data_IF_454554964421
#
_entry.id   IF_454554964421
#
_cell.length_a   1.000
_cell.length_b   1.000
_cell.length_c   1.000
_cell.angle_alpha   90.00
_cell.angle_beta   90.00
_cell.angle_gamma   90.00
#
_symmetry.space_group_name_H-M   'P 1'
#
loop_
_entity.id
_entity.type
_entity.pdbx_description
1 polymer ?
#
# COMPACT_ATOMS: atom_id res chain seq x y z
N UNK A 1 -78.03 -12.38 54.90
CA UNK A 1 -76.87 -12.86 54.30
C UNK A 1 -75.82 -13.42 55.29
N UNK A 2 -75.28 -14.67 54.61
CA UNK A 2 -74.15 -15.47 55.99
C UNK A 2 -72.88 -14.89 56.18
N UNK A 3 -72.46 -14.99 57.21
CA UNK A 3 -71.33 -14.85 57.57
C UNK A 3 -70.38 -14.83 56.41
N UNK A 4 -70.30 -16.46 56.19
CA UNK A 4 -69.78 -16.86 54.68
C UNK A 4 -69.34 -16.63 53.64
N UNK A 5 -70.80 -16.05 53.31
CA UNK A 5 -70.74 -15.48 51.91
C UNK A 5 -69.80 -13.68 52.02
N UNK A 6 -70.65 -13.29 53.33
CA UNK A 6 -69.23 -12.20 53.50
C UNK A 6 -68.17 -11.78 53.15
N UNK A 7 -67.75 -13.36 53.94
CA UNK A 7 -65.93 -13.59 53.72
C UNK A 7 -65.79 -13.29 52.37
N UNK A 8 -66.46 -14.59 51.73
CA UNK A 8 -66.12 -15.11 50.58
C UNK A 8 -66.25 -13.92 49.46
N UNK A 9 -67.32 -13.08 49.16
CA UNK A 9 -67.01 -12.02 48.52
C UNK A 9 -66.59 -10.49 48.98
N UNK A 10 -66.01 -10.59 49.82
CA UNK A 10 -65.11 -9.63 49.81
C UNK A 10 -66.42 -8.23 50.20
N UNK A 11 -66.77 -8.63 51.30
CA UNK A 11 -68.48 -7.47 51.05
C UNK A 11 -68.31 -6.37 52.09
N UNK A 12 -67.53 -6.66 52.94
CA UNK A 12 -66.36 -5.60 54.13
C UNK A 12 -66.35 -4.49 53.37
N UNK A 13 -65.10 -5.00 52.34
CA UNK A 13 -64.30 -3.94 51.59
C UNK A 13 -64.85 -3.32 50.88
N UNK A 14 -65.80 -3.83 49.86
CA UNK A 14 -66.72 -3.25 49.24
C UNK A 14 -67.60 -2.58 49.59
N UNK A 15 -68.49 -2.54 50.77
CA UNK A 15 -69.41 -1.63 51.63
C UNK A 15 -68.45 -0.63 52.19
N UNK A 16 -67.57 -0.65 52.81
CA UNK A 16 -66.74 0.73 53.65
C UNK A 16 -66.14 1.40 52.69
N UNK A 17 -66.05 1.05 51.02
CA UNK A 17 -65.47 1.75 49.81
C UNK A 17 -66.74 2.44 49.01
N UNK A 18 -68.27 2.02 49.47
CA UNK A 18 -68.81 2.25 48.88
C UNK A 18 -69.22 2.13 47.74
N UNK A 19 -69.10 1.00 47.66
CA UNK A 19 -69.02 -0.02 46.31
C UNK A 19 -69.84 -1.31 46.15
N UNK A 20 -70.72 -1.53 46.93
CA UNK A 20 -71.75 -2.61 46.92
C UNK A 20 -72.74 -2.10 46.34
N UNK A 21 -73.37 -2.70 45.94
CA UNK A 21 -75.16 -2.67 45.17
C UNK A 21 -76.10 -2.57 46.62
N UNK A 22 -76.94 -1.44 46.13
CA UNK A 22 -77.63 -0.79 47.28
C UNK A 22 -78.52 -1.65 47.86
N UNK A 23 -79.03 -3.10 46.84
CA UNK A 23 -79.60 -4.64 47.33
C UNK A 23 -78.24 -5.10 48.16
N UNK A 24 -77.08 -5.06 48.06
CA UNK A 24 -76.78 -6.37 48.78
C UNK A 24 -76.10 -5.15 49.84
N UNK A 25 -76.06 -4.04 49.52
CA UNK A 25 -75.96 -3.49 50.96
C UNK A 25 -76.79 -3.48 52.00
N UNK A 26 -78.01 -3.17 51.68
CA UNK A 26 -79.37 -3.33 52.68
C UNK A 26 -79.18 -4.67 53.16
N UNK A 27 -78.86 -5.75 52.19
CA UNK A 27 -78.81 -7.18 53.14
C UNK A 27 -77.81 -7.31 53.65
N UNK A 28 -76.69 -6.91 53.80
CA UNK A 28 -75.40 -6.82 54.60
C UNK A 28 -75.43 -6.11 55.79
N UNK A 29 -76.26 -4.65 55.95
CA UNK A 29 -76.54 -3.73 57.10
C UNK A 29 -77.57 -4.90 58.34
N UNK A 30 -78.39 -5.80 57.29
CA UNK A 30 -79.35 -6.44 58.96
C UNK A 30 -78.34 -7.52 59.31
N UNK A 31 -77.45 -8.05 58.41
CA UNK A 31 -76.74 -9.01 59.29
C UNK A 31 -75.49 -8.13 60.31
N UNK A 32 -74.65 -7.19 59.38
CA UNK A 32 -74.14 -6.52 59.75
C UNK A 32 -74.72 -5.97 61.79
N UNK A 33 -76.04 -5.53 62.04
CA UNK A 33 -75.95 -5.35 63.12
C UNK A 33 -76.85 -6.39 63.82
N UNK A 34 -76.53 -7.75 63.73
CA UNK A 34 -77.06 -8.63 64.32
C UNK A 34 -75.43 -9.67 64.62
N UNK A 35 -74.22 -9.18 63.51
CA UNK A 35 -72.86 -10.10 64.26
C UNK A 35 -71.45 -9.47 64.29
N UNK A 36 -71.41 -9.08 65.57
CA UNK A 36 -70.28 -8.37 66.20
C UNK A 36 -68.81 -8.50 65.31
N UNK A 37 -68.24 -9.96 65.04
CA UNK A 37 -67.28 -9.84 64.04
C UNK A 37 -68.07 -8.87 63.08
N UNK A 38 -68.67 -9.16 62.18
CA UNK A 38 -68.97 -8.25 60.74
C UNK A 38 -68.73 -6.86 61.26
N UNK A 39 -69.28 -6.57 62.54
CA UNK A 39 -69.20 -5.18 63.12
C UNK A 39 -67.72 -4.62 63.63
N UNK A 40 -67.23 -5.07 63.95
CA UNK A 40 -65.71 -5.46 64.51
C UNK A 40 -64.63 -4.90 63.11
N UNK A 41 -64.66 -5.87 61.71
CA UNK A 41 -64.03 -6.02 60.98
C UNK A 41 -64.57 -4.68 60.16
N UNK A 42 -65.52 -4.19 60.14
CA UNK A 42 -66.42 -2.75 59.33
C UNK A 42 -65.73 -1.70 59.72
N UNK A 43 -65.43 -1.87 61.18
CA UNK A 43 -64.98 -0.93 61.98
C UNK A 43 -62.72 -0.39 61.66
N UNK A 44 -62.45 -1.74 61.37
CA UNK A 44 -60.98 -1.93 61.60
C UNK A 44 -60.85 -1.47 60.31
N UNK A 45 -61.68 -1.81 59.16
CA UNK A 45 -61.32 -1.25 57.97
C UNK A 45 -61.67 -0.03 57.62
N UNK A 46 -62.47 0.84 58.18
CA UNK A 46 -63.21 2.17 58.26
C UNK A 46 -61.87 2.78 59.06
N UNK A 47 -61.38 2.98 59.90
CA UNK A 47 -60.20 2.91 60.80
C UNK A 47 -58.22 3.13 59.28
N UNK A 48 -58.75 1.77 59.40
CA UNK A 48 -57.10 1.52 58.06
C UNK A 48 -57.36 2.70 56.89
N UNK A 49 -58.82 3.10 56.12
CA UNK A 49 -58.96 3.49 55.31
C UNK A 49 -58.89 5.08 55.46
N UNK A 50 -59.09 5.75 56.74
CA UNK A 50 -58.77 6.65 57.64
C UNK A 50 -57.15 7.20 57.51
N UNK A 51 -56.55 6.02 58.39
CA UNK A 51 -55.10 6.28 58.25
C UNK A 51 -54.48 6.49 56.85
N UNK A 52 -54.57 5.86 56.17
CA UNK A 52 -53.85 5.54 54.77
C UNK A 52 -54.54 7.02 53.97
N UNK A 53 -55.70 7.47 53.78
CA UNK A 53 -56.00 8.53 53.60
C UNK A 53 -55.24 10.00 53.80
N UNK A 54 -55.59 9.96 55.33
CA UNK A 54 -54.64 11.21 56.19
C UNK A 54 -53.17 10.90 55.87
N UNK A 55 -52.08 9.88 55.61
CA UNK A 55 -51.01 9.64 55.18
C UNK A 55 -50.70 10.07 53.97
N UNK A 56 -51.37 9.78 52.98
CA UNK A 56 -51.78 10.78 51.64
C UNK A 56 -51.70 12.04 51.23
N UNK A 57 -52.79 12.63 52.29
CA UNK A 57 -53.02 13.85 52.03
C UNK A 57 -52.11 14.76 52.81
N UNK A 58 -50.85 14.00 53.82
CA UNK A 58 -49.61 14.63 54.44
C UNK A 58 -48.44 13.87 53.36
N UNK A 59 -48.78 13.63 51.96
CA UNK A 59 -47.40 13.21 51.58
C UNK A 59 -46.52 11.99 52.31
N UNK A 60 -47.14 11.25 53.04
CA UNK A 60 -45.99 10.93 53.70
C UNK A 60 -45.95 9.29 52.91
N UNK A 61 -47.29 9.02 51.68
CA UNK A 61 -46.52 7.96 50.87
C UNK A 61 -45.88 8.37 49.62
N UNK A 62 -45.82 9.90 50.01
CA UNK A 62 -44.61 10.01 48.65
C UNK A 62 -43.45 9.36 48.61
N UNK A 63 -42.75 8.64 47.53
CA UNK A 63 -41.49 8.60 47.79
C UNK A 63 -40.06 9.79 47.55
N UNK A 64 -39.45 10.06 48.41
CA UNK A 64 -38.25 11.18 48.38
C UNK A 64 -37.73 11.08 46.93
N UNK A 65 -37.86 12.31 46.19
CA UNK A 65 -37.60 12.72 45.27
C UNK A 65 -35.95 11.99 45.07
N UNK A 66 -35.48 11.56 44.36
CA UNK A 66 -34.17 10.62 43.99
C UNK A 66 -33.36 11.66 43.26
N UNK A 67 -32.83 12.26 44.03
CA UNK A 67 -31.77 13.25 43.62
C UNK A 67 -30.74 11.94 43.14
N UNK A 68 -30.49 12.18 42.11
CA UNK A 68 -28.95 11.08 41.71
C UNK A 68 -28.27 12.15 41.46
N UNK A 69 -27.18 13.12 42.27
CA UNK A 69 -26.23 14.10 41.88
C UNK A 69 -24.66 12.92 41.04
N UNK A 70 -24.58 11.96 41.44
CA UNK A 70 -23.51 11.04 41.20
C UNK A 70 -23.20 10.58 39.60
N UNK A 71 -24.50 10.71 38.59
CA UNK A 71 -24.33 10.24 37.25
C UNK A 71 -24.05 11.49 35.87
N UNK A 72 -24.02 12.77 36.95
CA UNK A 72 -23.64 13.95 35.99
C UNK A 72 -22.31 14.10 35.40
N UNK A 73 -21.06 13.01 36.46
CA UNK A 73 -19.52 12.97 35.90
C UNK A 73 -19.47 12.21 34.67
N UNK A 74 -19.77 11.51 34.86
CA UNK A 74 -19.65 10.08 33.89
C UNK A 74 -20.23 10.47 32.59
N UNK A 75 -21.42 11.21 31.95
CA UNK A 75 -21.74 11.57 30.77
C UNK A 75 -21.21 12.59 30.71
N UNK A 76 -20.70 13.39 31.46
CA UNK A 76 -19.73 14.57 30.34
C UNK A 76 -18.11 14.03 30.02
N UNK A 77 -17.63 12.95 31.18
CA UNK A 77 -16.27 12.27 30.41
C UNK A 77 -16.57 11.97 28.77
N UNK A 78 -17.78 11.20 28.76
CA UNK A 78 -18.29 10.30 27.80
C UNK A 78 -18.28 11.60 26.43
N UNK A 79 -18.84 12.23 26.90
CA UNK A 79 -19.41 13.12 25.58
C UNK A 79 -18.24 14.21 25.13
N UNK A 80 -16.97 14.38 26.28
CA UNK A 80 -15.66 15.12 25.85
C UNK A 80 -14.67 14.21 25.12
N UNK A 81 -14.66 12.41 24.94
CA UNK A 81 -13.67 11.80 24.78
C UNK A 81 -14.71 11.09 23.32
N UNK A 82 -15.97 10.70 23.75
CA UNK A 82 -16.13 10.96 21.59
C UNK A 82 -16.50 12.55 21.09
N UNK A 83 -15.98 13.65 21.29
CA UNK A 83 -15.79 14.93 20.48
C UNK A 83 -14.24 14.52 20.12
N UNK A 84 -13.27 14.62 21.11
CA UNK A 84 -11.76 14.18 20.69
C UNK A 84 -11.63 13.16 19.89
N UNK A 85 -12.73 12.13 20.06
CA UNK A 85 -12.03 11.08 18.56
C UNK A 85 -12.34 11.55 17.11
N UNK A 86 -13.79 12.61 17.38
CA UNK A 86 -14.49 12.74 16.20
C UNK A 86 -13.46 13.62 15.66
N UNK A 87 -13.13 14.64 16.45
CA UNK A 87 -11.70 15.51 15.75
C UNK A 87 -10.76 14.83 15.11
N UNK A 88 -10.03 14.19 16.04
CA UNK A 88 -9.56 13.19 15.65
C UNK A 88 -9.04 12.57 13.98
N UNK A 89 -10.42 11.66 14.14
CA UNK A 89 -11.02 11.20 12.60
C UNK A 89 -11.27 12.21 11.17
N UNK A 90 -11.42 13.02 12.09
CA UNK A 90 -12.40 14.28 11.02
C UNK A 90 -10.48 15.12 10.32
N UNK A 91 -9.71 15.13 11.66
CA UNK A 91 -8.29 15.48 11.27
C UNK A 91 -7.32 14.79 10.12
N UNK A 92 -7.52 13.12 11.00
CA UNK A 92 -6.80 12.48 10.00
C UNK A 92 -7.71 12.14 8.44
N UNK A 93 -8.74 12.36 7.82
CA UNK A 93 -9.50 12.19 6.65
C UNK A 93 -9.21 12.93 6.09
N UNK A 94 -9.32 14.41 6.42
CA UNK A 94 -9.13 15.79 5.70
C UNK A 94 -8.20 15.93 5.77
N UNK A 95 -6.79 16.08 6.65
CA UNK A 95 -5.70 16.39 6.89
C UNK A 95 -4.62 15.40 5.89
N UNK A 96 -4.63 14.34 6.69
CA UNK A 96 -3.93 13.28 6.43
C UNK A 96 -4.09 12.53 4.99
N UNK A 97 -5.19 12.42 4.77
CA UNK A 97 -5.21 11.48 3.50
C UNK A 97 -4.91 12.20 1.67
N UNK A 98 -5.50 13.53 1.87
CA UNK A 98 -4.93 14.19 0.74
C UNK A 98 -3.48 14.24 0.24
N UNK A 99 -2.72 14.58 1.44
CA UNK A 99 -1.57 14.39 1.80
C UNK A 99 -0.99 13.25 0.84
N UNK A 100 -1.41 11.86 1.51
CA UNK A 100 -1.14 10.33 0.72
C UNK A 100 -1.43 10.43 -0.19
N UNK A 101 -2.63 11.12 -0.88
CA UNK A 101 -3.06 10.39 -2.00
C UNK A 101 -2.06 11.06 -3.60
N UNK A 102 -1.92 12.53 -2.77
CA UNK A 102 -0.89 13.72 -3.50
C UNK A 102 0.65 12.60 -4.10
N UNK A 103 1.03 12.51 -2.62
CA UNK A 103 2.21 11.71 -3.02
C UNK A 103 1.89 9.88 -4.08
N UNK A 104 1.09 9.37 -4.01
CA UNK A 104 0.82 8.07 -4.41
C UNK A 104 0.69 8.70 -5.93
N UNK A 105 -0.17 9.60 -6.11
CA UNK A 105 -0.14 10.63 -7.94
C UNK A 105 1.28 10.92 -8.30
N UNK A 106 1.53 11.42 -7.27
CA UNK A 106 3.57 11.75 -7.78
C UNK A 106 4.19 10.47 -7.89
N UNK A 107 3.89 9.50 -7.42
CA UNK A 107 4.97 8.14 -6.99
C UNK A 107 4.26 7.51 -8.57
N UNK A 108 2.94 7.14 -9.06
CA UNK A 108 2.64 6.83 -10.00
C UNK A 108 3.20 7.20 -11.26
N UNK A 109 3.13 8.84 -11.74
CA UNK A 109 3.35 8.99 -12.75
C UNK A 109 4.88 9.13 -13.08
N UNK A 110 5.62 8.97 -11.86
CA UNK A 110 7.51 8.66 -12.12
C UNK A 110 7.44 7.33 -12.51
N UNK A 111 6.70 6.62 -11.68
CA UNK A 111 7.09 5.02 -12.25
C UNK A 111 6.59 5.11 -13.80
N UNK A 112 5.62 5.75 -14.32
CA UNK A 112 4.92 5.94 -15.39
C UNK A 112 6.00 6.53 -16.39
N UNK A 113 6.15 7.48 -15.88
CA UNK A 113 7.69 8.49 -17.07
C UNK A 113 8.65 7.31 -16.59
N UNK A 114 9.45 6.65 -15.62
CA UNK A 114 10.28 5.66 -16.02
C UNK A 114 10.07 4.89 -17.09
N UNK A 115 8.95 3.96 -16.85
CA UNK A 115 8.63 2.97 -18.12
C UNK A 115 8.45 3.37 -19.49
N UNK A 116 7.91 4.62 -19.83
CA UNK A 116 8.14 5.65 -20.69
C UNK A 116 9.75 5.21 -21.67
N UNK A 117 10.17 5.93 -20.44
CA UNK A 117 11.70 6.24 -20.88
C UNK A 117 12.37 5.36 -20.84
N UNK A 118 12.44 3.93 -20.71
CA UNK A 118 13.26 2.49 -20.97
C UNK A 118 12.29 2.12 -22.38
N UNK A 119 11.00 1.68 -22.39
CA UNK A 119 10.50 1.28 -23.18
C UNK A 119 11.09 2.92 -25.00
N UNK A 120 11.45 3.64 -24.57
CA UNK A 120 12.05 4.37 -25.80
C UNK A 120 13.62 4.17 -26.04
N UNK A 121 14.19 4.00 -24.94
CA UNK A 121 15.63 3.52 -24.82
C UNK A 121 15.74 1.95 -25.05
N UNK A 122 14.79 1.00 -25.59
CA UNK A 122 14.53 -0.10 -26.26
C UNK A 122 14.41 0.11 -27.45
N UNK A 123 13.41 0.75 -27.68
CA UNK A 123 13.02 1.18 -29.42
C UNK A 123 14.31 1.46 -30.03
N UNK A 124 15.08 2.45 -29.45
CA UNK A 124 16.36 3.19 -30.13
C UNK A 124 17.51 1.54 -30.27
N UNK A 125 17.41 1.06 -29.62
CA UNK A 125 18.37 0.04 -29.10
C UNK A 125 17.90 -1.24 -30.38
N UNK A 126 16.75 -1.35 -30.98
CA UNK A 126 16.22 -2.49 -31.45
C UNK A 126 17.12 -1.88 -32.68
N UNK A 127 16.43 -0.83 -33.00
CA UNK A 127 16.52 0.35 -34.39
C UNK A 127 18.10 0.06 -34.69
N UNK A 128 18.78 0.38 -33.70
CA UNK A 128 20.58 0.21 -33.78
C UNK A 128 20.96 -1.30 -34.02
N UNK A 129 20.52 -2.33 -33.39
CA UNK A 129 20.76 -4.21 -33.23
C UNK A 129 20.06 -4.65 -34.20
N UNK A 130 19.15 -4.03 -35.82
CA UNK A 130 18.35 -4.90 -36.35
C UNK A 130 19.95 -5.76 -37.10
N UNK A 131 19.62 -7.04 -37.77
CA UNK A 131 20.77 -7.42 -38.05
C UNK A 131 21.00 -7.09 -39.59
N UNK A 132 22.80 -7.07 -39.75
CA UNK A 132 22.73 -5.76 -41.22
C UNK A 132 23.19 -7.49 -41.47
N UNK A 133 22.91 -7.83 -42.79
CA UNK A 133 23.58 -8.24 -43.76
C UNK A 133 24.41 -7.35 -44.07
N UNK A 134 26.06 -8.83 -44.61
CA UNK A 134 26.65 -8.36 -45.24
C UNK A 134 27.91 -7.57 -44.10
N UNK A 135 28.10 -7.61 -43.07
CA UNK A 135 28.93 -7.32 -42.33
C UNK A 135 30.66 -7.15 -42.58
N UNK A 136 31.04 -6.11 -42.82
CA UNK A 136 32.58 -6.52 -43.31
C UNK A 136 33.61 -6.59 -42.55
N UNK A 137 34.51 -7.74 -42.55
CA UNK A 137 35.22 -8.46 -41.61
C UNK A 137 36.21 -8.01 -42.36
N UNK A 138 37.25 -7.53 -40.93
CA UNK A 138 38.55 -7.11 -41.28
C UNK A 138 39.45 -8.08 -40.24
N UNK A 139 40.50 -8.94 -40.70
CA UNK A 139 41.31 -9.30 -40.12
C UNK A 139 42.88 -8.79 -40.09
N UNK A 140 42.60 -8.89 -38.64
CA UNK A 140 43.54 -8.19 -38.09
C UNK A 140 44.82 -9.30 -38.26
N UNK A 141 45.84 -8.84 -38.75
CA UNK A 141 47.83 -10.03 -39.00
C UNK A 141 48.41 -9.28 -38.59
N UNK A 142 49.73 -9.76 -37.98
CA UNK A 142 50.42 -8.98 -37.62
C UNK A 142 51.53 -9.09 -38.25
N UNK A 143 51.14 -7.83 -39.17
CA UNK A 143 52.39 -7.49 -40.58
C UNK A 143 54.13 -7.19 -39.95
N UNK A 144 54.86 -8.05 -40.31
CA UNK A 144 56.56 -7.73 -39.77
C UNK A 144 57.02 -6.78 -40.89
N UNK A 145 55.97 -6.00 -42.00
CA UNK A 145 56.70 -5.39 -42.83
C UNK A 145 56.20 -3.85 -43.00
N UNK A 146 56.79 -3.20 -43.74
CA UNK A 146 56.26 -1.80 -43.40
C UNK A 146 55.54 -1.35 -44.84
N UNK A 147 54.23 -2.38 -45.02
CA UNK A 147 54.33 -1.78 -46.81
C UNK A 147 52.64 -2.54 -47.04
N UNK A 148 52.01 -2.73 -46.31
CA UNK A 148 50.58 -2.92 -46.19
C UNK A 148 49.67 -3.01 -44.27
N UNK A 149 48.46 -2.11 -44.69
CA UNK A 149 47.96 -2.02 -43.44
C UNK A 149 46.88 -2.81 -43.34
N UNK A 150 46.00 -3.62 -42.81
CA UNK A 150 44.73 -4.31 -42.72
C UNK A 150 43.82 -3.29 -43.23
N UNK A 151 43.60 -3.59 -44.48
CA UNK A 151 42.53 -2.72 -45.01
C UNK A 151 40.81 -3.02 -44.93
N UNK A 152 39.92 -2.27 -44.41
CA UNK A 152 38.25 -2.42 -44.34
C UNK A 152 38.01 -1.44 -45.10
N UNK A 153 36.88 -1.90 -46.80
CA UNK A 153 36.35 -1.43 -46.92
C UNK A 153 34.97 -1.00 -46.38
N UNK A 154 34.41 0.17 -45.94
CA UNK A 154 33.38 0.82 -45.50
C UNK A 154 32.07 1.41 -45.96
N UNK A 155 31.03 0.98 -46.63
CA UNK A 155 30.11 1.59 -47.52
C UNK A 155 29.33 2.78 -46.35
N UNK A 156 28.76 3.34 -47.08
CA UNK A 156 27.65 4.67 -46.23
C UNK A 156 26.48 3.94 -45.70
N UNK A 157 26.33 2.32 -45.90
CA UNK A 157 25.20 1.90 -45.57
C UNK A 157 25.89 0.66 -44.40
N UNK A 158 26.93 0.59 -44.28
CA UNK A 158 27.81 -0.26 -43.02
C UNK A 158 27.57 0.28 -41.69
N UNK A 159 27.15 0.02 -41.07
CA UNK A 159 26.98 0.83 -39.50
C UNK A 159 28.01 -0.05 -38.29
N UNK A 160 28.52 -1.58 -38.29
CA UNK A 160 29.38 -1.58 -37.94
C UNK A 160 30.61 -2.70 -38.96
N UNK A 161 31.74 -2.41 -38.11
CA UNK A 161 32.83 -3.58 -38.75
C UNK A 161 33.44 -4.47 -37.93
N UNK A 162 33.55 -5.62 -38.36
CA UNK A 162 34.27 -7.07 -37.19
C UNK A 162 35.35 -6.87 -37.60
N UNK A 163 36.10 -7.04 -36.31
CA UNK A 163 37.36 -7.39 -36.61
C UNK A 163 37.97 -8.86 -36.07
N UNK A 164 38.87 -9.09 -36.39
CA UNK A 164 38.81 -10.54 -36.36
C UNK A 164 40.68 -10.63 -36.09
N UNK A 165 40.94 -11.12 -34.51
CA UNK A 165 42.27 -11.13 -34.46
C UNK A 165 42.88 -12.31 -33.61
N UNK A 166 43.97 -13.06 -34.48
CA UNK A 166 44.34 -14.17 -33.99
C UNK A 166 44.75 -14.22 -32.91
N UNK A 167 44.70 -14.86 -31.69
CA UNK A 167 45.75 -14.45 -30.53
C UNK A 167 46.64 -16.07 -30.24
N UNK A 168 47.82 -16.25 -29.62
CA UNK A 168 48.26 -17.43 -29.67
C UNK A 168 47.43 -17.66 -27.78
N UNK A 169 47.60 -19.21 -27.87
CA UNK A 169 47.07 -20.23 -27.25
C UNK A 169 47.16 -19.65 -25.54
N UNK A 170 46.17 -18.76 -24.86
CA UNK A 170 46.04 -18.53 -23.33
C UNK A 170 45.23 -19.40 -22.56
N UNK A 171 45.25 -19.02 -21.39
CA UNK A 171 44.50 -19.93 -20.69
C UNK A 171 43.06 -19.99 -20.73
N UNK A 172 41.90 -20.50 -20.30
CA UNK A 172 40.36 -20.13 -20.29
C UNK A 172 40.19 -18.91 -19.24
N UNK A 173 38.95 -18.23 -19.57
CA UNK A 173 38.84 -17.07 -18.60
C UNK A 173 39.85 -15.94 -18.39
N UNK A 174 40.73 -15.87 -20.11
CA UNK A 174 41.99 -14.51 -20.22
C UNK A 174 40.70 -13.70 -20.74
N UNK A 175 40.31 -12.47 -20.76
CA UNK A 175 39.38 -11.20 -20.76
C UNK A 175 40.87 -9.93 -21.50
N UNK A 176 40.62 -9.70 -22.68
CA UNK A 176 41.70 -9.20 -23.70
C UNK A 176 40.56 -7.41 -23.86
N UNK A 177 41.97 -6.23 -23.95
CA UNK A 177 41.55 -5.15 -23.57
C UNK A 177 41.65 -4.70 -25.49
N UNK A 178 41.20 -3.86 -25.95
CA UNK A 178 41.53 -3.83 -27.73
C UNK A 178 41.43 -1.99 -27.77
N UNK A 179 42.45 -1.30 -27.62
CA UNK A 179 42.37 0.40 -28.25
C UNK A 179 42.69 0.39 -29.31
N UNK A 180 41.89 1.27 -29.93
CA UNK A 180 41.94 1.87 -31.20
C UNK A 180 42.19 3.12 -31.27
N UNK A 181 43.57 3.62 -31.87
CA UNK A 181 44.29 5.01 -31.79
C UNK A 181 43.93 5.35 -33.00
N UNK A 182 43.80 6.95 -33.13
CA UNK A 182 44.13 7.24 -34.22
C UNK A 182 45.41 8.03 -34.92
N UNK A 183 45.74 8.42 -36.00
CA UNK A 183 47.63 8.56 -36.35
C UNK A 183 47.80 9.59 -34.99
N UNK A 184 47.43 10.68 -34.92
CA UNK A 184 47.40 11.65 -33.82
C UNK A 184 47.43 11.41 -32.14
N UNK A 185 47.17 9.90 -32.59
CA UNK A 185 47.54 9.25 -30.85
C UNK A 185 46.03 9.28 -29.89
N UNK A 186 45.40 9.94 -30.28
CA UNK A 186 43.88 9.85 -29.74
C UNK A 186 43.23 8.73 -29.48
N UNK A 187 42.57 8.07 -28.64
CA UNK A 187 41.67 7.40 -28.88
C UNK A 187 40.28 7.11 -29.39
N UNK A 188 40.22 6.60 -29.82
CA UNK A 188 38.79 6.79 -31.21
C UNK A 188 38.02 5.83 -30.77
N UNK A 189 38.26 4.66 -29.44
CA UNK A 189 37.77 3.37 -28.82
C UNK A 189 38.34 2.50 -28.64
N UNK A 190 37.96 2.07 -27.07
CA UNK A 190 38.75 1.05 -26.49
C UNK A 190 37.14 -0.21 -25.90
N UNK A 191 37.71 -1.36 -26.17
CA UNK A 191 36.80 -2.20 -25.90
C UNK A 191 37.63 -3.41 -25.16
N UNK A 192 36.94 -3.34 -23.55
CA UNK A 192 37.15 -4.46 -22.48
C UNK A 192 36.22 -5.95 -22.30
N UNK A 193 37.17 -6.53 -21.87
CA UNK A 193 35.95 -7.96 -21.31
C UNK A 193 35.88 -8.95 -22.79
N UNK A 194 36.74 -8.61 -24.04
CA UNK A 194 36.85 -9.36 -25.02
C UNK A 194 37.31 -11.11 -24.82
N UNK A 195 36.69 -12.05 -24.99
CA UNK A 195 37.11 -13.08 -24.62
C UNK A 195 37.04 -13.97 -26.40
N UNK A 196 38.39 -14.72 -26.33
CA UNK A 196 38.04 -15.99 -27.24
C UNK A 196 37.23 -16.26 -27.54
N UNK A 197 36.63 -16.73 -28.97
CA UNK A 197 35.33 -17.33 -29.74
C UNK A 197 35.84 -19.29 -29.80
N UNK A 198 35.52 -19.69 -29.94
CA UNK A 198 35.18 -21.23 -29.83
C UNK A 198 36.59 -21.81 -30.93
N UNK A 199 37.06 -20.71 -32.29
CA UNK A 199 37.94 -20.64 -33.21
C UNK A 199 39.18 -21.11 -32.63
N UNK A 200 39.16 -19.69 -31.36
CA UNK A 200 40.94 -19.21 -30.76
C UNK A 200 40.92 -17.85 -31.09
N UNK A 201 40.12 -17.11 -31.82
CA UNK A 201 40.46 -15.62 -31.93
C UNK A 201 39.13 -14.74 -31.20
N UNK A 202 39.80 -13.73 -31.01
CA UNK A 202 39.23 -12.70 -30.63
C UNK A 202 37.81 -11.68 -32.05
N UNK A 203 37.32 -11.39 -31.62
CA UNK A 203 36.39 -11.12 -32.44
C UNK A 203 35.75 -9.73 -31.40
N UNK A 204 35.82 -8.67 -32.65
CA UNK A 204 35.54 -7.50 -31.53
C UNK A 204 34.88 -6.60 -32.71
N UNK A 205 33.44 -6.19 -32.67
CA UNK A 205 32.65 -5.28 -32.96
C UNK A 205 32.89 -3.85 -32.69
N UNK A 206 32.70 -3.09 -34.22
CA UNK A 206 33.27 -1.38 -34.08
C UNK A 206 31.88 -0.99 -34.95
N UNK A 207 31.66 0.51 -34.17
CA UNK A 207 30.47 0.83 -34.93
C UNK A 207 31.51 2.47 -35.76
N UNK A 208 31.03 2.09 -37.04
CA UNK A 208 31.49 2.56 -37.76
C UNK A 208 31.45 4.13 -38.07
N UNK A 209 30.20 4.63 -37.17
CA UNK A 209 30.08 6.00 -36.94
C UNK A 209 31.71 6.77 -36.15
N UNK A 210 32.26 5.66 -35.23
CA UNK A 210 33.26 5.95 -34.78
C UNK A 210 34.34 6.02 -35.01
N UNK A 211 34.45 5.61 -36.43
CA UNK A 211 35.84 5.27 -37.12
C UNK A 211 35.99 6.27 -38.47
N UNK A 212 36.57 7.22 -38.77
CA UNK A 212 37.12 8.25 -39.82
C UNK A 212 37.30 7.41 -41.21
N UNK A 213 37.51 8.13 -42.16
CA UNK A 213 38.18 7.62 -42.72
C UNK A 213 39.61 7.63 -42.64
N UNK A 214 40.93 6.76 -42.87
CA UNK A 214 42.28 6.88 -42.70
C UNK A 214 42.91 5.65 -41.86
N UNK A 215 43.49 5.69 -41.12
CA UNK A 215 44.62 4.88 -40.81
C UNK A 215 44.26 5.06 -39.39
N UNK A 216 44.45 3.71 -38.54
CA UNK A 216 44.37 3.61 -37.07
C UNK A 216 45.25 2.38 -36.69
N UNK A 217 46.09 2.35 -35.29
CA UNK A 217 46.40 1.85 -34.28
C UNK A 217 45.90 1.05 -33.50
N UNK A 218 45.64 -0.49 -33.09
CA UNK A 218 44.46 -1.23 -33.07
C UNK A 218 45.84 -1.71 -31.83
N UNK A 219 46.10 -1.62 -30.60
CA UNK A 219 46.74 -2.35 -29.61
C UNK A 219 45.91 -3.40 -28.76
N UNK A 220 45.93 -4.15 -28.46
CA UNK A 220 45.79 -5.65 -28.10
C UNK A 220 46.38 -5.74 -26.40
N UNK A 221 45.65 -5.75 -25.64
CA UNK A 221 46.23 -6.23 -24.14
C UNK A 221 45.20 -6.61 -23.41
N UNK A 222 45.96 -7.19 -22.27
CA UNK A 222 45.09 -7.84 -21.22
C UNK A 222 44.36 -6.53 -20.89
N UNK A 223 43.11 -7.57 -20.52
CA UNK A 223 42.18 -6.48 -19.54
C UNK A 223 42.49 -6.60 -18.47
N UNK A 224 43.55 -5.76 -18.13
CA UNK A 224 44.21 -5.69 -16.60
C UNK A 224 44.45 -4.04 -16.16
N UNK A 225 44.42 -3.28 -15.23
CA UNK A 225 45.38 -2.38 -15.27
C UNK A 225 46.75 -2.53 -15.62
N UNK A 226 46.84 -1.48 -16.58
CA UNK A 226 48.73 -1.37 -16.48
C UNK A 226 49.30 -2.56 -17.23
N UNK A 227 48.19 -3.17 -18.12
CA UNK A 227 48.75 -4.60 -18.56
C UNK A 227 49.70 -4.18 -19.96
N UNK A 228 50.74 -4.61 -20.17
CA UNK A 228 51.31 -4.61 -21.21
C UNK A 228 50.88 -4.93 -22.44
N UNK A 229 51.13 -4.35 -23.52
CA UNK A 229 50.51 -4.55 -25.30
C UNK A 229 51.59 -5.53 -25.71
N UNK A 230 50.33 -6.43 -25.74
CA UNK A 230 50.33 -7.77 -26.26
C UNK A 230 50.62 -8.01 -27.83
N UNK A 231 49.79 -7.21 -28.79
CA UNK A 231 50.31 -6.89 -30.20
C UNK A 231 49.90 -5.29 -30.51
N UNK A 232 50.30 -5.12 -31.91
CA UNK A 232 49.78 -4.02 -32.56
C UNK A 232 49.73 -4.42 -33.76
N UNK A 233 48.66 -3.72 -34.60
CA UNK A 233 48.17 -3.63 -35.57
C UNK A 233 47.52 -2.41 -36.52
N UNK A 234 47.99 -2.36 -37.50
CA UNK A 234 47.63 -1.27 -38.27
C UNK A 234 46.25 -1.52 -38.96
N UNK A 235 45.54 -0.83 -39.11
CA UNK A 235 44.00 -0.57 -39.54
C UNK A 235 43.69 0.53 -40.35
N UNK A 236 43.68 0.01 -42.03
CA UNK A 236 43.61 1.16 -42.54
C UNK A 236 41.67 1.16 -43.21
N UNK A 237 41.07 2.05 -42.56
CA UNK A 237 39.49 2.55 -43.11
C UNK A 237 39.57 3.02 -44.10
N UNK A 238 38.84 2.43 -45.30
CA UNK A 238 38.52 3.11 -46.53
C UNK A 238 37.49 3.48 -47.01
N UNK A 239 36.86 4.30 -47.02
CA UNK A 239 35.01 4.78 -47.38
C UNK A 239 34.85 4.75 -48.88
N UNK A 240 33.68 3.82 -49.28
CA UNK A 240 33.37 3.83 -50.17
C UNK A 240 32.24 4.46 -50.55
#
# INVERSE_FOLDING_TARGET
>A
MTHADIENRGTIEAYVRRRLPASDAAAFEEHYFECDRCFADVHAMERFVAAMTHAGRRGLLDPPPARFPWLMPAFALVTALSLVLAAGLAFLTFVRLPEREARLRQALEQAKAGRDRIAELDQRSALDSAPQANVPVAILEASRGPDQPNSVLVDSQTRSVLLWIDIPPQPPGVKFGLAISAPDGRVANAIHGLERNQNGALAASLPVAQLADGSYRVRLSLDQPSAPILAEYRLAVVRR
#
